data_IF_513407370196
#
_entry.id   IF_513407370196
#
_cell.length_a   1.000
_cell.length_b   1.000
_cell.length_c   1.000
_cell.angle_alpha   90.00
_cell.angle_beta   90.00
_cell.angle_gamma   90.00
#
_symmetry.space_group_name_H-M   'P 1'
#
loop_
_entity.id
_entity.type
_entity.pdbx_description
1 polymer ?
#
# COMPACT_ATOMS: atom_id res chain seq x y z
N UNK A 1 -1.52 17.31 -1.23
CA UNK A 1 -1.63 16.13 -1.53
C UNK A 1 -2.59 16.08 -2.69
N UNK A 2 -2.67 15.35 -4.13
CA UNK A 2 -4.06 15.27 -4.40
C UNK A 2 -3.88 13.89 -5.18
N UNK A 3 -5.43 13.25 -4.52
CA UNK A 3 -5.47 12.02 -4.75
C UNK A 3 -6.94 11.47 -5.73
N UNK A 4 -6.67 10.63 -6.93
CA UNK A 4 -7.69 9.74 -7.35
C UNK A 4 -9.02 9.97 -6.44
N UNK A 5 -9.98 10.10 -7.45
CA UNK A 5 -11.40 10.02 -6.84
C UNK A 5 -11.63 8.64 -5.81
N UNK A 6 -10.98 7.41 -6.14
CA UNK A 6 -11.14 6.22 -5.91
C UNK A 6 -10.13 5.84 -4.69
N UNK A 7 -8.82 6.90 -4.47
CA UNK A 7 -8.37 7.01 -3.20
C UNK A 7 -8.51 7.96 -2.30
N UNK A 8 -9.52 8.68 -2.39
CA UNK A 8 -9.72 10.10 -1.82
C UNK A 8 -9.86 10.13 -0.04
N UNK A 9 -10.34 8.36 0.08
CA UNK A 9 -10.76 8.18 1.56
C UNK A 9 -9.38 8.09 2.03
N UNK A 10 -8.49 7.80 1.08
CA UNK A 10 -7.15 7.44 1.99
C UNK A 10 -6.38 8.46 2.09
N UNK A 11 -6.82 9.69 1.62
CA UNK A 11 -5.55 10.96 1.34
C UNK A 11 -5.62 11.61 2.75
N UNK A 12 -3.81 11.98 3.20
CA UNK A 12 -2.87 11.60 2.29
C UNK A 12 -2.78 9.98 2.74
N UNK A 13 -1.83 9.40 1.50
CA UNK A 13 -1.19 8.10 1.88
C UNK A 13 0.11 8.02 0.88
N UNK A 14 0.85 7.44 0.91
CA UNK A 14 1.86 6.94 0.65
C UNK A 14 2.23 5.45 -0.30
N UNK A 15 2.81 6.16 -1.26
CA UNK A 15 3.64 4.94 -2.14
C UNK A 15 5.01 4.84 -2.27
N UNK A 16 5.49 3.29 -2.48
CA UNK A 16 6.87 3.81 -2.19
C UNK A 16 6.91 1.87 -3.25
N UNK A 17 8.28 1.99 -3.66
CA UNK A 17 9.15 0.91 -4.26
C UNK A 17 9.55 -0.02 -2.81
N UNK A 18 8.93 -1.31 -3.11
CA UNK A 18 9.44 -2.35 -1.95
C UNK A 18 10.34 -3.28 -2.41
N UNK A 19 11.25 -3.25 -1.69
CA UNK A 19 11.98 -4.67 -2.57
C UNK A 19 11.95 -5.92 -1.51
N UNK A 20 11.96 -6.79 -2.17
CA UNK A 20 11.59 -8.31 -1.57
C UNK A 20 12.77 -9.07 -1.22
N UNK A 21 13.02 -9.79 -0.46
CA UNK A 21 14.05 -10.73 -0.28
C UNK A 21 14.98 -11.68 -1.39
N UNK A 22 13.50 -11.74 -2.58
CA UNK A 22 14.23 -12.66 -3.77
C UNK A 22 14.47 -11.19 -4.45
N UNK A 23 14.93 -10.42 -4.18
CA UNK A 23 15.30 -9.25 -5.04
C UNK A 23 14.31 -8.78 -6.14
N UNK A 24 13.03 -8.92 -5.87
CA UNK A 24 11.90 -8.31 -6.38
C UNK A 24 11.36 -6.83 -6.25
N UNK A 25 10.72 -6.10 -6.78
CA UNK A 25 10.98 -4.59 -6.60
C UNK A 25 9.09 -4.43 -7.27
N UNK A 26 8.27 -4.21 -5.96
CA UNK A 26 6.64 -4.24 -6.31
C UNK A 26 6.57 -2.63 -6.11
N UNK A 27 5.55 -1.40 -6.71
CA UNK A 27 5.14 -0.53 -6.44
C UNK A 27 3.81 -0.67 -5.64
N UNK A 28 3.47 -0.39 -4.49
CA UNK A 28 2.41 -0.06 -3.82
C UNK A 28 2.00 0.53 -3.11
N UNK A 29 1.23 0.89 -2.21
CA UNK A 29 0.53 2.35 -1.27
C UNK A 29 1.49 1.31 -0.10
N UNK A 30 1.75 2.09 0.94
CA UNK A 30 2.32 1.58 1.99
C UNK A 30 1.55 2.33 3.08
N UNK A 31 0.99 1.28 4.24
CA UNK A 31 -0.03 1.64 5.23
C UNK A 31 0.48 2.17 6.58
N UNK A 32 1.17 2.89 7.01
CA UNK A 32 1.35 3.04 8.34
C UNK A 32 0.83 3.56 9.15
N UNK A 33 0.96 3.67 10.49
CA UNK A 33 0.41 4.47 11.58
C UNK A 33 0.69 6.10 11.23
N UNK A 34 1.32 6.50 10.90
CA UNK A 34 2.18 7.58 10.88
C UNK A 34 2.86 7.89 9.60
N UNK A 35 2.39 8.92 8.99
CA UNK A 35 3.66 8.92 7.51
C UNK A 35 5.01 9.51 7.47
N UNK A 36 5.18 10.28 8.99
CA UNK A 36 6.30 10.64 8.97
C UNK A 36 7.59 9.55 9.39
N UNK A 37 7.02 8.52 10.13
CA UNK A 37 7.70 7.44 10.28
C UNK A 37 8.49 6.37 9.09
N UNK A 38 7.62 6.75 7.96
CA UNK A 38 8.36 6.16 7.20
C UNK A 38 10.06 6.66 6.33
N UNK A 39 10.97 5.59 6.35
CA UNK A 39 12.35 5.17 5.62
C UNK A 39 12.71 4.80 5.10
N UNK A 40 13.76 4.73 3.96
CA UNK A 40 14.60 3.85 3.41
C UNK A 40 14.95 2.85 4.09
N UNK A 41 14.62 1.40 3.94
CA UNK A 41 15.12 0.40 4.39
C UNK A 41 14.26 0.48 5.48
N UNK A 42 13.02 0.08 5.72
CA UNK A 42 12.13 0.06 6.61
C UNK A 42 11.54 -1.18 6.23
N UNK A 43 11.24 -2.16 7.38
CA UNK A 43 10.59 -3.43 7.06
C UNK A 43 9.37 -3.73 7.07
N UNK A 44 9.27 -4.16 5.68
CA UNK A 44 7.14 -4.05 5.86
C UNK A 44 6.97 -5.40 5.20
N UNK A 45 5.58 -5.70 6.00
CA UNK A 45 4.92 -7.06 5.25
C UNK A 45 4.00 -6.68 4.16
N UNK A 46 3.95 -7.37 3.12
CA UNK A 46 2.57 -7.56 2.36
C UNK A 46 1.27 -8.27 3.18
N UNK A 47 0.61 -7.27 2.57
CA UNK A 47 -0.96 -7.49 3.20
C UNK A 47 -2.14 -7.63 2.23
N UNK A 48 -3.12 -7.92 1.98
CA UNK A 48 -4.35 -7.89 1.01
C UNK A 48 -5.30 -7.30 1.76
N UNK A 49 -6.10 -6.35 0.79
CA UNK A 49 -7.17 -5.77 0.93
C UNK A 49 -8.65 -7.14 1.36
N UNK A 50 -9.06 -6.63 2.35
CA UNK A 50 -10.13 -8.08 2.24
C UNK A 50 -11.46 -8.06 1.57
N UNK A 51 -11.57 -6.81 1.20
CA UNK A 51 -12.50 -6.68 -0.23
C UNK A 51 -11.82 -5.80 -1.42
N UNK A 52 -12.62 -6.48 -2.58
CA UNK A 52 -12.32 -5.55 -3.65
C UNK A 52 -13.16 -4.15 -3.52
N UNK A 53 -12.12 -2.78 -4.02
CA UNK A 53 -12.80 -1.44 -3.85
C UNK A 53 -13.41 -1.14 -5.06
N UNK A 54 -13.55 -2.40 -6.31
CA UNK A 54 -14.06 -1.95 -7.79
C UNK A 54 -15.28 -2.57 -7.38
N UNK A 55 -16.40 -1.11 -8.09
CA UNK A 55 -17.62 -1.11 -8.45
C UNK A 55 -17.96 -2.69 -9.62
N UNK A 56 -17.32 -2.70 -10.17
CA UNK A 56 -17.16 -3.71 -11.59
C UNK A 56 -16.63 -4.72 -11.13
N UNK A 57 -17.19 -6.21 -11.43
CA UNK A 57 -16.54 -7.39 -11.77
C UNK A 57 -15.19 -7.05 -12.45
N UNK A 58 -13.74 -8.16 -12.48
CA UNK A 58 -13.87 -9.11 -10.87
C UNK A 58 -13.54 -7.77 -9.68
N UNK A 59 -13.88 -8.80 -8.81
CA UNK A 59 -13.55 -7.70 -7.42
C UNK A 59 -12.12 -8.68 -6.92
N UNK A 60 -11.10 -8.28 -7.50
CA UNK A 60 -10.25 -9.14 -7.00
C UNK A 60 -9.23 -7.58 -6.01
N UNK A 61 -8.74 -8.66 -4.51
CA UNK A 61 -8.03 -8.09 -3.60
C UNK A 61 -6.72 -7.31 -4.29
N UNK A 62 -6.48 -6.10 -3.79
CA UNK A 62 -5.01 -5.51 -4.06
C UNK A 62 -4.44 -5.38 -2.84
N UNK A 63 -3.21 -6.07 -3.34
CA UNK A 63 -1.86 -6.05 -2.23
C UNK A 63 -1.23 -5.20 -1.48
N UNK A 64 -1.17 -4.42 -0.63
CA UNK A 64 -0.48 -3.36 -0.03
C UNK A 64 0.66 -3.74 1.04
N UNK A 65 1.55 -2.80 1.60
CA UNK A 65 2.45 -2.91 2.45
C UNK A 65 2.18 -2.37 3.94
N UNK A 66 2.20 -2.99 4.43
CA UNK A 66 2.77 -2.05 6.46
C UNK A 66 3.58 -2.76 6.84
N UNK A 67 3.59 -1.99 7.56
CA UNK A 67 4.71 -2.12 8.81
C UNK A 67 4.30 -3.55 10.09
N UNK A 68 5.13 -3.94 9.73
CA UNK A 68 5.36 -5.38 10.86
C UNK A 68 5.46 -5.28 11.64
N UNK A 69 4.16 -6.21 12.73
CA UNK A 69 4.24 -6.11 14.37
C UNK A 69 5.19 -6.16 15.07
#
# INVERSE_FOLDING_TARGET
HVSPPQFKHMTPYAVGIVEMEEGVKLPSIIRTSRLESLKIGMELEVDFSPKSQETSWPHWPRYFFKETE
#
